data_IF_081500977709
#
_entry.id   IF_081500977709
#
_cell.length_a   1.000
_cell.length_b   1.000
_cell.length_c   1.000
_cell.angle_alpha   90.00
_cell.angle_beta   90.00
_cell.angle_gamma   90.00
#
_symmetry.space_group_name_H-M   'P 1'
#
loop_
_entity.id
_entity.type
_entity.pdbx_description
1 polymer ?
#
# COMPACT_ATOMS: atom_id res chain seq x y z
N UNK A 1 -2.72 -22.65 -25.86
CA UNK A 1 -1.91 -22.77 -24.37
C UNK A 1 -3.41 -23.14 -23.92
N UNK A 2 -3.79 -24.10 -23.04
CA UNK A 2 -4.66 -23.73 -22.12
C UNK A 2 -4.73 -23.69 -21.43
N UNK A 3 -5.95 -23.22 -20.31
CA UNK A 3 -5.86 -22.93 -19.10
C UNK A 3 -6.18 -24.09 -18.35
N UNK A 4 -4.97 -23.81 -17.16
CA UNK A 4 -5.30 -25.31 -16.21
C UNK A 4 -5.52 -25.00 -15.48
N UNK A 5 -6.45 -25.63 -14.94
CA UNK A 5 -7.47 -25.21 -13.37
C UNK A 5 -6.83 -25.76 -12.32
N UNK A 6 -6.26 -25.33 -11.23
CA UNK A 6 -5.97 -26.36 -10.40
C UNK A 6 -7.09 -26.47 -9.21
N UNK A 7 -7.87 -27.28 -9.20
CA UNK A 7 -9.00 -27.56 -8.13
C UNK A 7 -8.38 -28.72 -6.68
N UNK A 8 -8.17 -27.94 -5.69
CA UNK A 8 -8.17 -29.65 -4.62
C UNK A 8 -8.60 -30.27 -4.75
N UNK A 9 -8.03 -32.03 -4.95
CA UNK A 9 -9.15 -32.91 -4.66
C UNK A 9 -10.20 -32.93 -3.98
N UNK A 10 -10.53 -32.17 -3.26
CA UNK A 10 -12.12 -32.08 -1.85
C UNK A 10 -12.68 -30.64 -2.72
N UNK A 11 -12.21 -30.61 -3.83
CA UNK A 11 -13.23 -29.07 -4.50
C UNK A 11 -12.76 -27.64 -3.78
N UNK A 12 -12.16 -27.59 -2.48
CA UNK A 12 -11.67 -26.86 -2.17
C UNK A 12 -10.77 -25.91 -2.97
N UNK A 13 -10.63 -24.54 -2.96
CA UNK A 13 -9.49 -23.37 -3.46
C UNK A 13 -8.16 -23.66 -2.90
N UNK A 14 -7.18 -24.14 -3.81
CA UNK A 14 -6.13 -24.07 -2.56
C UNK A 14 -5.87 -22.34 -2.68
N UNK A 15 -5.48 -22.02 -1.54
CA UNK A 15 -5.23 -20.61 -1.05
C UNK A 15 -3.66 -20.68 -2.01
N UNK A 16 -3.07 -21.32 -1.61
CA UNK A 16 -1.44 -20.86 -1.55
C UNK A 16 -1.69 -20.93 -3.64
N UNK A 17 -2.10 -21.40 -3.95
CA UNK A 17 -2.18 -21.30 -5.92
C UNK A 17 -3.24 -20.19 -5.83
N UNK A 18 -4.35 -19.50 -5.25
CA UNK A 18 -4.64 -18.31 -4.98
C UNK A 18 -4.23 -17.25 -5.13
N UNK A 19 -2.64 -16.98 -4.21
CA UNK A 19 -1.99 -16.29 -3.75
C UNK A 19 -1.12 -15.94 -4.65
N UNK A 20 -0.17 -17.15 -5.15
CA UNK A 20 0.20 -17.26 -6.97
C UNK A 20 -0.38 -16.54 -8.06
N UNK A 21 -1.49 -16.78 -8.26
CA UNK A 21 -2.47 -16.37 -9.19
C UNK A 21 -2.32 -14.84 -9.24
N UNK A 22 -3.06 -14.09 -7.83
CA UNK A 22 -3.02 -12.89 -7.42
C UNK A 22 -1.55 -12.34 -7.99
N UNK A 23 0.02 -13.04 -7.69
CA UNK A 23 1.01 -12.23 -7.57
C UNK A 23 1.43 -11.85 -9.33
N UNK A 24 0.69 -12.50 -9.58
CA UNK A 24 0.68 -12.19 -11.73
C UNK A 24 -0.08 -10.94 -11.64
N UNK A 25 -0.61 -10.23 -11.09
CA UNK A 25 -1.08 -8.90 -11.29
C UNK A 25 0.06 -8.02 -10.82
N UNK A 26 1.03 -7.18 -11.63
CA UNK A 26 1.56 -6.64 -10.52
C UNK A 26 0.82 -5.45 -10.05
N UNK A 27 1.24 -4.68 -9.41
CA UNK A 27 0.98 -3.46 -8.57
C UNK A 27 2.16 -2.30 -8.19
N UNK A 28 2.05 -1.00 -7.81
CA UNK A 28 2.49 -0.22 -7.24
C UNK A 28 2.55 -0.93 -5.57
N UNK A 29 3.72 -0.33 -4.81
CA UNK A 29 3.43 -0.42 -3.21
C UNK A 29 3.44 0.78 -2.95
N UNK A 30 2.31 1.12 -1.79
CA UNK A 30 2.09 2.31 -1.11
C UNK A 30 2.34 2.00 0.37
N UNK A 31 3.21 2.94 1.44
CA UNK A 31 2.84 2.97 2.44
C UNK A 31 1.84 3.99 3.08
N UNK A 32 1.17 3.25 3.96
CA UNK A 32 -0.10 4.07 5.13
C UNK A 32 0.67 4.44 6.12
N UNK A 33 0.82 5.73 6.85
CA UNK A 33 0.99 5.80 7.78
C UNK A 33 1.00 7.17 8.99
N UNK A 34 1.06 7.32 9.64
CA UNK A 34 0.62 8.71 10.73
C UNK A 34 1.63 8.50 12.13
N UNK A 35 1.22 9.40 12.45
CA UNK A 35 1.59 9.86 14.27
C UNK A 35 0.51 9.18 14.82
N UNK A 36 1.51 8.45 15.70
CA UNK A 36 0.47 7.95 17.20
C UNK A 36 0.23 8.92 18.25
N UNK A 37 -0.69 9.04 19.21
CA UNK A 37 -0.69 9.78 20.42
C UNK A 37 0.16 10.25 21.23
N UNK A 38 1.24 9.21 21.05
CA UNK A 38 2.69 9.92 21.66
C UNK A 38 3.57 10.48 20.58
N UNK A 39 3.41 10.78 19.30
CA UNK A 39 4.36 11.43 18.33
C UNK A 39 4.67 10.07 17.57
N UNK A 40 4.73 9.05 18.36
CA UNK A 40 5.96 8.20 17.78
C UNK A 40 4.86 7.53 16.14
N UNK A 41 5.83 7.50 14.91
CA UNK A 41 5.99 7.34 13.67
C UNK A 41 5.09 5.39 14.10
N UNK A 42 3.82 5.40 12.88
CA UNK A 42 3.46 4.31 12.68
C UNK A 42 2.85 3.64 11.14
N UNK A 43 2.48 2.62 10.78
CA UNK A 43 2.73 2.16 9.34
C UNK A 43 3.13 1.60 9.14
N UNK A 44 2.02 0.92 7.61
CA UNK A 44 2.34 -0.32 7.24
C UNK A 44 2.80 -0.45 5.36
N UNK A 45 3.12 -1.32 4.89
CA UNK A 45 2.89 -1.45 3.53
C UNK A 45 1.52 -1.98 3.25
N UNK A 46 0.98 -1.66 2.00
CA UNK A 46 -0.07 -2.08 0.58
C UNK A 46 0.35 -2.37 -0.31
N UNK A 47 0.30 -3.63 -1.24
CA UNK A 47 0.05 -3.24 -2.50
C UNK A 47 -1.25 -3.54 -2.98
N UNK A 48 -2.18 -2.93 -2.42
CA UNK A 48 -3.89 -3.11 -2.68
C UNK A 48 -4.57 -1.74 -3.16
N UNK A 49 -3.77 -0.75 -3.31
CA UNK A 49 -4.07 0.74 -3.38
C UNK A 49 -4.95 0.06 -4.74
N UNK A 50 -5.56 1.50 -4.70
CA UNK A 50 -6.99 1.50 -5.90
C UNK A 50 -7.23 2.65 -5.67
N UNK A 51 -7.08 3.82 -7.49
CA UNK A 51 -7.82 4.69 -7.24
C UNK A 51 -9.37 4.56 -7.43
N UNK A 52 -10.18 5.24 -6.91
CA UNK A 52 -11.58 4.43 -6.76
C UNK A 52 -12.66 6.12 -7.15
N UNK A 53 -12.33 6.96 -6.80
CA UNK A 53 -13.44 8.44 -7.28
C UNK A 53 -12.98 9.48 -7.30
N UNK A 54 -12.52 10.01 -8.91
CA UNK A 54 -12.27 11.63 -8.75
C UNK A 54 -13.40 12.75 -8.15
N UNK A 55 -14.86 12.75 -8.05
CA UNK A 55 -14.95 13.50 -7.73
C UNK A 55 -16.60 12.50 -6.49
N UNK A 56 -16.53 12.53 -5.34
CA UNK A 56 -15.11 13.12 -4.27
C UNK A 56 -14.13 12.50 -4.75
N UNK A 57 -12.91 12.82 -4.59
CA UNK A 57 -11.37 12.04 -4.75
C UNK A 57 -11.43 11.29 -3.52
N UNK A 58 -11.44 9.66 -4.12
CA UNK A 58 -11.45 8.38 -3.26
C UNK A 58 -9.94 7.89 -3.66
N UNK A 59 -9.45 7.30 -2.67
CA UNK A 59 -9.02 5.75 -2.97
C UNK A 59 -9.17 4.72 -2.14
N UNK A 60 -8.31 3.66 -2.52
CA UNK A 60 -8.67 2.29 -1.54
C UNK A 60 -7.66 1.68 -1.10
N UNK A 61 -7.45 1.10 0.29
CA UNK A 61 -6.65 -0.60 -0.17
C UNK A 61 -7.01 -1.52 1.11
N UNK A 62 -6.42 -2.58 1.08
CA UNK A 62 -6.96 -3.46 1.24
C UNK A 62 -6.15 -3.96 2.87
N UNK A 63 -6.73 -3.95 4.33
CA UNK A 63 -6.00 -4.14 5.28
C UNK A 63 -5.95 -5.58 5.82
N UNK A 64 -5.22 -6.48 6.15
CA UNK A 64 -5.75 -7.90 7.01
C UNK A 64 -5.92 -7.51 8.06
N UNK A 65 -6.85 -8.45 9.10
CA UNK A 65 -7.49 -8.21 9.96
C UNK A 65 -6.35 -8.60 11.51
N UNK A 66 -5.72 -9.27 11.16
CA UNK A 66 -4.17 -9.75 11.31
C UNK A 66 -3.26 -8.81 12.02
N UNK A 67 -3.36 -7.52 11.56
CA UNK A 67 -2.46 -6.61 11.37
C UNK A 67 -2.40 -6.19 12.76
N UNK A 68 -1.56 -5.54 13.43
CA UNK A 68 -1.00 -5.03 14.59
C UNK A 68 -0.70 -3.79 14.83
N UNK A 69 -0.48 -3.31 13.44
CA UNK A 69 -0.56 -1.73 13.59
C UNK A 69 -1.92 -1.26 13.02
N UNK A 70 -3.11 -1.56 11.73
CA UNK A 70 -3.90 -1.42 11.42
C UNK A 70 -4.92 -0.81 12.52
N UNK A 71 -4.86 -1.17 13.94
CA UNK A 71 -5.94 -0.63 15.09
C UNK A 71 -5.57 0.36 15.40
N UNK A 72 -3.72 0.78 15.53
CA UNK A 72 -3.54 2.45 15.71
C UNK A 72 -3.28 3.07 14.63
N UNK A 73 -3.86 2.69 13.62
CA UNK A 73 -3.57 3.69 12.34
C UNK A 73 -5.39 3.74 12.15
N UNK A 74 -6.52 3.15 12.48
CA UNK A 74 -7.67 3.16 12.22
C UNK A 74 -8.61 4.47 12.91
N UNK A 75 -7.75 4.55 13.86
CA UNK A 75 -8.20 5.92 14.77
C UNK A 75 -7.30 7.12 14.72
N UNK A 76 -6.80 7.26 13.70
CA UNK A 76 -6.28 8.52 13.55
C UNK A 76 -6.87 9.33 12.57
N UNK A 77 -6.94 10.19 12.77
CA UNK A 77 -8.09 11.34 12.16
C UNK A 77 -7.45 11.60 10.44
N UNK A 78 -5.77 11.89 10.43
CA UNK A 78 -5.32 11.94 8.94
C UNK A 78 -4.24 10.59 8.89
N UNK A 79 -3.93 10.12 7.75
CA UNK A 79 -3.15 9.13 7.23
C UNK A 79 -2.81 9.69 5.73
N UNK A 80 -1.05 9.67 6.01
CA UNK A 80 -0.32 10.08 4.72
C UNK A 80 -0.20 8.55 4.41
N UNK A 81 -0.73 8.72 2.52
CA UNK A 81 -0.25 7.47 1.52
C UNK A 81 0.51 8.21 0.87
N UNK A 82 1.58 6.73 0.89
CA UNK A 82 3.05 7.18 0.07
C UNK A 82 3.25 6.38 -0.86
N UNK A 83 3.07 6.37 -2.48
CA UNK A 83 3.15 5.83 -3.66
C UNK A 83 5.17 5.35 -3.50
N UNK A 84 5.55 4.40 -3.17
CA UNK A 84 6.84 4.64 -3.16
C UNK A 84 7.22 4.24 -4.34
N UNK A 85 8.93 4.66 -4.37
CA UNK A 85 9.53 5.00 -5.62
C UNK A 85 10.29 3.48 -5.90
N UNK A 86 11.11 3.19 -6.84
CA UNK A 86 11.90 2.14 -7.38
C UNK A 86 13.00 2.03 -6.05
N UNK A 87 13.23 3.10 -5.79
CA UNK A 87 14.55 3.36 -4.81
C UNK A 87 14.55 2.61 -3.17
N UNK A 88 12.64 2.66 -2.97
CA UNK A 88 12.55 2.13 -1.70
C UNK A 88 11.95 1.02 -1.50
N UNK A 89 12.51 0.01 -1.96
CA UNK A 89 12.56 -1.29 -1.87
C UNK A 89 13.16 -1.68 -0.26
N UNK A 90 13.80 -1.13 0.11
CA UNK A 90 14.67 -1.41 1.26
C UNK A 90 13.43 -0.60 2.80
N UNK A 91 12.71 0.50 2.36
CA UNK A 91 11.87 0.92 3.00
C UNK A 91 10.82 0.09 3.11
N UNK A 92 10.05 -0.05 1.65
CA UNK A 92 9.13 -1.42 1.96
C UNK A 92 9.10 -2.47 2.82
N UNK A 93 10.55 -3.48 2.52
CA UNK A 93 10.88 -4.30 3.75
C UNK A 93 11.16 -4.22 5.02
N UNK A 94 11.13 -2.87 5.06
CA UNK A 94 11.47 -2.10 7.04
C UNK A 94 9.59 -1.96 7.30
N UNK A 95 9.20 -1.24 6.51
CA UNK A 95 7.58 -1.20 7.13
C UNK A 95 6.91 -2.46 7.12
N UNK A 96 7.28 -3.76 6.37
CA UNK A 96 6.58 -5.11 6.17
C UNK A 96 6.95 -5.88 7.69
N UNK A 97 7.67 -5.43 8.25
CA UNK A 97 8.68 -6.14 9.04
C UNK A 97 7.96 -5.95 10.29
N UNK A 98 7.59 -7.33 11.01
CA UNK A 98 6.99 -7.59 12.16
C UNK A 98 7.31 -6.85 13.68
N UNK A 99 8.53 -6.72 13.72
CA UNK A 99 9.52 -6.24 15.09
C UNK A 99 10.48 -5.27 14.29
N UNK A 100 10.50 -4.67 15.32
CA UNK A 100 11.86 -3.54 15.33
C UNK A 100 11.07 -1.97 14.66
N UNK A 101 11.91 -0.85 14.72
CA UNK A 101 12.28 0.14 14.35
C UNK A 101 11.71 0.46 12.72
N UNK A 102 10.10 0.15 12.44
CA UNK A 102 9.96 0.82 11.17
C UNK A 102 10.17 1.72 10.61
N UNK A 103 11.01 2.97 11.28
CA UNK A 103 11.00 4.33 10.89
C UNK A 103 12.59 4.76 10.68
N UNK A 104 13.24 3.77 11.60
CA UNK A 104 14.33 4.03 11.94
C UNK A 104 15.31 4.49 10.13
N UNK A 105 15.94 6.05 10.19
CA UNK A 105 16.61 6.24 9.13
C UNK A 105 15.30 6.66 7.94
N UNK A 106 14.75 6.64 7.98
CA UNK A 106 13.51 7.41 7.10
C UNK A 106 13.40 8.17 7.23
N UNK A 107 13.34 9.43 6.02
CA UNK A 107 13.26 10.73 6.13
C UNK A 107 11.59 10.80 5.70
N UNK A 108 10.71 11.65 6.73
CA UNK A 108 9.43 11.45 6.55
C UNK A 108 9.41 12.94 6.66
N UNK A 109 7.74 13.55 6.35
CA UNK A 109 7.85 14.65 6.75
C UNK A 109 5.87 14.38 7.69
N UNK A 110 5.69 14.76 8.85
CA UNK A 110 3.73 15.01 9.20
C UNK A 110 3.27 16.44 9.34
N UNK A 111 2.18 15.86 8.61
CA UNK A 111 1.17 17.21 8.68
C UNK A 111 0.96 17.43 10.10
N UNK A 112 0.05 18.84 10.24
CA UNK A 112 -0.28 19.12 11.76
C UNK A 112 -1.51 18.64 12.62
N UNK A 113 -1.86 17.57 11.42
CA UNK A 113 -3.23 16.76 11.51
C UNK A 113 -2.83 15.38 11.97
N UNK A 114 -1.30 15.40 11.77
CA UNK A 114 -0.40 13.60 12.19
C UNK A 114 -0.95 12.71 10.86
N UNK A 115 -0.88 13.27 9.68
CA UNK A 115 -0.58 12.25 7.95
C UNK A 115 0.95 12.59 8.03
N UNK A 116 1.27 11.19 7.76
CA UNK A 116 2.78 10.91 7.59
C UNK A 116 2.81 10.92 6.46
N UNK A 117 3.73 11.38 5.48
CA UNK A 117 4.53 11.01 4.34
C UNK A 117 5.87 11.42 4.03
N UNK A 118 6.30 9.62 3.67
CA UNK A 118 7.52 9.83 3.05
C UNK A 118 8.43 10.36 2.06
N UNK A 119 9.50 10.82 2.18
CA UNK A 119 9.91 11.49 1.31
C UNK A 119 10.63 10.57 0.27
N UNK A 120 10.60 11.09 -0.54
CA UNK A 120 11.07 10.59 -2.04
C UNK A 120 9.94 9.57 -2.41
N UNK A 121 9.09 9.19 -1.99
CA UNK A 121 7.75 8.86 -2.29
C UNK A 121 7.33 9.55 -4.06
N UNK A 122 6.75 8.81 -4.84
CA UNK A 122 6.75 9.24 -6.02
C UNK A 122 5.39 9.75 -6.22
N UNK A 123 4.57 9.60 -5.13
CA UNK A 123 3.51 10.37 -5.09
C UNK A 123 2.67 10.56 -3.72
N UNK A 124 2.06 11.34 -3.31
CA UNK A 124 1.64 11.07 -1.41
C UNK A 124 0.58 11.90 -1.61
N UNK A 125 -0.60 11.65 -0.26
CA UNK A 125 -1.98 11.71 -0.50
C UNK A 125 -2.12 11.56 1.00
N UNK A 126 -2.90 12.96 1.61
CA UNK A 126 -3.31 12.92 3.12
C UNK A 126 -4.95 12.59 2.92
N UNK A 127 -5.18 11.46 3.79
CA UNK A 127 -6.31 11.61 3.70
C UNK A 127 -6.79 11.39 4.83
N UNK A 128 -8.34 11.36 5.25
CA UNK A 128 -9.05 10.73 6.59
C UNK A 128 -9.86 9.39 5.79
N UNK A 129 -10.19 8.38 7.05
CA UNK A 129 -11.20 7.62 6.51
C UNK A 129 -12.57 7.35 5.90
N UNK A 130 -12.72 7.48 5.18
CA UNK A 130 -13.99 7.73 4.48
C UNK A 130 -14.96 6.36 5.17
N UNK A 131 -15.02 5.18 4.72
CA UNK A 131 -15.35 3.87 5.13
C UNK A 131 -14.22 2.68 5.36
N UNK A 132 -14.74 1.81 6.29
CA UNK A 132 -14.30 0.67 6.37
C UNK A 132 -15.30 -0.61 5.96
N UNK A 133 -14.89 -1.74 4.69
CA UNK A 133 -15.90 -2.45 4.56
C UNK A 133 -15.24 -3.81 4.50
N UNK A 134 -16.01 -5.11 5.66
CA UNK A 134 -15.42 -6.58 5.40
C UNK A 134 -15.39 -6.86 4.21
N UNK A 135 -14.14 -7.52 3.79
CA UNK A 135 -13.82 -7.93 2.91
C UNK A 135 -13.51 -9.43 3.05
N UNK A 136 -13.97 -10.36 3.41
CA UNK A 136 -13.36 -11.54 4.11
C UNK A 136 -12.19 -11.48 5.22
N UNK A 137 -10.83 -11.88 4.98
CA UNK A 137 -10.03 -12.21 5.85
C UNK A 137 -9.06 -10.50 5.99
N UNK A 138 -9.79 -9.93 5.33
CA UNK A 138 -9.35 -8.05 4.97
C UNK A 138 -10.22 -7.32 5.35
N UNK A 139 -10.31 -6.18 5.73
CA UNK A 139 -11.27 -5.18 5.74
C UNK A 139 -10.47 -3.88 3.95
N UNK A 140 -11.72 -3.79 3.56
CA UNK A 140 -11.56 -2.56 2.49
C UNK A 140 -11.33 -1.35 2.68
N UNK A 141 -10.23 -0.51 2.87
CA UNK A 141 -10.87 0.70 3.69
C UNK A 141 -10.63 2.10 2.28
N UNK A 142 -11.11 2.75 2.35
CA UNK A 142 -11.99 3.86 1.40
C UNK A 142 -11.22 5.23 2.41
N UNK A 143 -10.54 5.84 1.85
CA UNK A 143 -10.06 6.99 2.39
C UNK A 143 -10.90 8.12 1.14
N UNK A 144 -10.72 9.32 2.01
CA UNK A 144 -11.11 10.83 1.43
C UNK A 144 -9.99 11.12 1.73
N UNK A 145 -8.95 11.87 -0.17
CA UNK A 145 -8.18 12.97 -0.67
C UNK A 145 -8.76 14.17 -0.05
N UNK A 146 -7.49 15.18 1.10
CA UNK A 146 -7.81 16.31 1.26
C UNK A 146 -6.64 17.00 0.40
N UNK A 147 -5.73 16.28 0.41
CA UNK A 147 -4.47 17.19 0.09
C UNK A 147 -3.57 15.87 -1.09
N UNK A 148 -2.84 16.28 -2.07
CA UNK A 148 -2.13 15.09 -2.41
C UNK A 148 -0.80 15.70 -3.27
N UNK A 149 0.25 15.20 -3.91
CA UNK A 149 1.09 15.55 -4.82
C UNK A 149 2.22 14.77 -5.17
N UNK A 150 2.65 14.74 -6.29
CA UNK A 150 3.41 14.26 -7.25
C UNK A 150 5.04 14.60 -7.22
N UNK A 151 6.14 13.83 -7.16
CA UNK A 151 7.57 13.33 -8.17
C UNK A 151 7.50 12.69 -9.12
N UNK A 152 7.32 13.37 -10.06
CA UNK A 152 7.63 12.84 -11.70
C UNK A 152 8.66 12.00 -11.99
N UNK A 153 10.09 12.64 -11.26
CA UNK A 153 11.08 12.27 -11.78
C UNK A 153 11.83 10.97 -11.28
N UNK A 154 10.53 10.01 -10.43
CA UNK A 154 11.40 8.48 -9.84
C UNK A 154 9.94 8.07 -10.54
N UNK A 155 10.57 7.04 -10.93
CA UNK A 155 9.37 5.88 -11.46
C UNK A 155 8.93 5.03 -10.37
N UNK A 156 7.88 4.15 -10.54
CA UNK A 156 7.74 3.42 -8.91
C UNK A 156 7.82 2.65 -9.15
N UNK A 157 7.90 2.26 -7.60
CA UNK A 157 8.51 0.27 -6.93
C UNK A 157 7.23 -0.69 -7.55
N UNK A 158 7.68 -1.65 -8.02
CA UNK A 158 6.62 -2.26 -8.73
C UNK A 158 6.85 -3.90 -7.63
N UNK A 159 5.73 -4.49 -7.25
CA UNK A 159 5.54 -5.62 -6.70
C UNK A 159 5.06 -6.15 -7.71
N UNK A 160 5.66 -7.65 -8.22
CA UNK A 160 5.18 -8.79 -8.93
C UNK A 160 5.98 -10.05 -8.76
N UNK A 161 4.82 -10.93 -8.31
CA UNK A 161 5.64 -12.32 -8.18
C UNK A 161 6.50 -12.45 -6.81
N UNK A 162 5.76 -11.88 -5.77
CA UNK A 162 6.62 -11.91 -4.76
C UNK A 162 7.93 -10.97 -4.96
N UNK A 163 8.43 -10.27 -5.61
CA UNK A 163 9.89 -9.29 -5.88
C UNK A 163 9.69 -8.29 -6.30
N UNK A 164 10.53 -7.25 -6.16
CA UNK A 164 10.39 -5.77 -6.53
C UNK A 164 10.99 -5.75 -8.09
N UNK A 165 10.13 -5.14 -8.72
CA UNK A 165 10.90 -4.62 -9.84
C UNK A 165 10.47 -3.16 -10.39
N UNK A 166 11.41 -2.58 -11.24
CA UNK A 166 10.85 -1.21 -12.05
C UNK A 166 10.16 -1.10 -13.34
N UNK A 167 9.77 -0.09 -13.55
CA UNK A 167 8.91 0.06 -15.29
C UNK A 167 10.50 0.40 -16.19
N UNK A 168 9.75 -0.20 -17.25
CA UNK A 168 10.76 0.42 -18.48
C UNK A 168 9.69 0.91 -19.36
N UNK A 169 9.90 1.91 -19.98
CA UNK A 169 8.81 2.21 -20.80
C UNK A 169 9.03 1.09 -22.06
N UNK A 170 8.18 0.73 -23.18
CA UNK A 170 7.86 0.15 -23.62
C UNK A 170 8.18 1.44 -25.42
N UNK A 171 9.17 0.22 -26.02
CA UNK A 171 9.75 1.52 -26.95
C UNK A 171 8.36 0.97 -28.30
N UNK A 172 8.12 2.41 -28.18
CA UNK A 172 7.48 2.67 -29.52
C UNK A 172 7.47 1.60 -31.01
N UNK A 173 6.86 0.76 -31.24
CA UNK A 173 6.82 0.34 -32.27
C UNK A 173 7.57 0.52 -33.30
N UNK A 174 8.21 0.77 -34.47
CA UNK A 174 8.30 1.21 -35.27
C UNK A 174 7.72 0.75 -36.76
#
# INVERSE_FOLDING_TARGET
MSLSTTVAPNGTVDTDAVRATFARFPSGVTAVCALDADGTPIGLAASSFVGVSLDPPLVGVCVQYTSTTWPRLAHRPRLGLSVLAASQDLTCRQLAAKTGDRFAGLDWHATDDGALLLQGATAWLDCSIERAVPAGDHEFVLFRVHEHGVQPQCGPLVFHASRFHTLSELEAAS
#
